data_IF_428920901260
#
_entry.id   IF_428920901260
#
_cell.length_a   1.000
_cell.length_b   1.000
_cell.length_c   1.000
_cell.angle_alpha   90.00
_cell.angle_beta   90.00
_cell.angle_gamma   90.00
#
_symmetry.space_group_name_H-M   'P 1'
#
loop_
_entity.id
_entity.type
_entity.pdbx_description
1 polymer ?
#
# COMPACT_ATOMS: atom_id res chain seq x y z
N UNK A 1 11.14 12.58 -3.62
CA UNK A 1 10.52 12.01 -4.50
C UNK A 1 10.36 12.58 -6.09
N UNK A 2 10.76 12.41 -7.14
CA UNK A 2 11.08 13.23 -8.44
C UNK A 2 9.23 13.68 -8.29
N UNK A 3 8.74 14.55 -9.29
CA UNK A 3 8.06 15.23 -9.60
C UNK A 3 7.25 14.54 -10.09
N UNK A 4 7.17 14.22 -11.19
CA UNK A 4 6.22 13.30 -11.97
C UNK A 4 5.53 12.12 -11.16
N UNK A 5 6.59 11.33 -10.67
CA UNK A 5 6.32 10.18 -9.37
C UNK A 5 5.12 10.26 -8.07
N UNK A 6 5.77 11.62 -7.84
CA UNK A 6 4.81 12.31 -6.83
C UNK A 6 3.48 12.22 -6.97
N UNK A 7 3.25 12.85 -8.37
CA UNK A 7 2.00 13.51 -8.92
C UNK A 7 0.93 12.50 -9.24
N UNK A 8 1.44 10.84 -9.60
CA UNK A 8 1.04 9.61 -10.25
C UNK A 8 0.88 8.88 -8.38
N UNK A 9 1.78 9.41 -7.53
CA UNK A 9 1.21 8.48 -6.08
C UNK A 9 -0.43 9.51 -5.50
N UNK A 10 -0.08 10.70 -5.75
CA UNK A 10 -0.95 11.83 -5.09
C UNK A 10 -2.04 11.15 -6.10
N UNK A 11 -2.47 11.13 -7.33
CA UNK A 11 -3.54 10.30 -8.28
C UNK A 11 -4.17 9.14 -7.48
N UNK A 12 -3.05 8.00 -7.20
CA UNK A 12 -3.58 7.08 -6.89
C UNK A 12 -4.17 6.91 -5.58
N UNK A 13 -3.30 7.72 -4.52
CA UNK A 13 -4.12 8.26 -2.88
C UNK A 13 -5.32 8.83 -2.61
N UNK A 14 -5.53 9.82 -3.91
CA UNK A 14 -6.85 10.86 -4.02
C UNK A 14 -6.27 11.95 -3.25
N UNK A 15 -5.09 12.07 -2.69
CA UNK A 15 -5.16 13.36 -1.84
C UNK A 15 -3.32 13.57 -1.68
N UNK A 16 -2.85 14.79 -1.12
CA UNK A 16 -1.26 14.77 -1.49
C UNK A 16 -0.80 13.73 -0.45
N UNK A 17 0.43 13.31 -0.86
CA UNK A 17 1.40 12.62 0.14
C UNK A 17 1.86 13.52 1.31
N UNK A 18 1.47 12.73 2.51
CA UNK A 18 2.34 13.51 3.65
C UNK A 18 3.64 13.17 3.68
N UNK A 19 3.81 11.82 3.60
CA UNK A 19 5.31 11.37 4.24
C UNK A 19 6.69 12.44 3.19
N UNK A 20 7.54 12.54 3.84
CA UNK A 20 8.51 13.12 3.71
C UNK A 20 9.61 12.40 2.40
N UNK A 21 9.72 11.05 2.94
CA UNK A 21 10.36 10.23 1.81
C UNK A 21 9.83 8.63 2.15
N UNK A 22 9.27 7.75 1.34
CA UNK A 22 9.33 6.39 1.49
C UNK A 22 10.84 5.51 1.51
N UNK A 23 10.34 4.79 1.99
CA UNK A 23 11.67 3.91 2.88
C UNK A 23 11.41 2.58 1.86
N UNK A 24 11.94 2.04 1.37
CA UNK A 24 12.37 0.59 1.00
C UNK A 24 13.52 -0.14 0.76
N UNK A 25 13.68 -0.90 0.64
CA UNK A 25 14.94 -2.02 0.79
C UNK A 25 14.36 -3.24 -0.68
N UNK A 26 15.01 -3.54 -1.24
CA UNK A 26 15.07 -4.65 -2.53
C UNK A 26 16.12 -4.44 -3.73
N UNK A 27 15.56 -5.60 -4.69
CA UNK A 27 16.77 -5.06 -5.98
C UNK A 27 15.57 -5.76 -7.10
N UNK A 28 16.43 -6.36 -8.25
CA UNK A 28 15.52 -6.17 -9.21
C UNK A 28 14.08 -6.72 -9.79
N UNK A 29 14.11 -7.71 -9.01
CA UNK A 29 12.29 -8.21 -8.83
C UNK A 29 11.80 -7.97 -7.66
N UNK A 30 12.09 -8.10 -6.25
CA UNK A 30 11.75 -8.36 -5.01
C UNK A 30 11.87 -6.55 -4.71
N UNK A 31 10.80 -6.08 -3.84
CA UNK A 31 10.57 -4.47 -3.07
C UNK A 31 9.81 -5.05 -1.79
N UNK A 32 10.64 -4.27 -0.91
CA UNK A 32 9.40 -4.28 0.87
C UNK A 32 9.59 -3.00 1.12
N UNK A 33 8.53 -2.13 1.28
CA UNK A 33 8.19 -0.88 1.67
C UNK A 33 7.49 -0.86 2.92
N UNK A 34 8.21 0.22 3.35
CA UNK A 34 7.37 0.61 4.61
C UNK A 34 6.47 2.12 4.46
N UNK A 35 5.45 2.16 4.39
CA UNK A 35 4.07 3.53 3.78
C UNK A 35 3.22 3.41 5.34
N UNK A 36 2.97 5.20 4.90
CA UNK A 36 1.70 5.24 6.24
C UNK A 36 0.82 5.52 5.26
N UNK A 37 -0.39 5.62 5.98
CA UNK A 37 -1.43 5.98 5.17
C UNK A 37 -2.52 6.67 6.45
N UNK A 38 -3.10 7.75 6.26
CA UNK A 38 -4.21 8.24 7.69
C UNK A 38 -5.57 7.22 7.28
N UNK A 39 -6.30 6.72 8.78
CA UNK A 39 -7.14 5.98 8.81
C UNK A 39 -8.42 6.85 8.46
N UNK A 40 -8.76 6.24 10.28
CA UNK A 40 -10.06 7.56 10.16
C UNK A 40 -9.12 8.82 10.84
N UNK A 41 -8.39 8.71 11.58
CA UNK A 41 -7.77 10.29 12.55
C UNK A 41 -6.12 10.13 12.51
N UNK A 42 -5.75 8.79 12.63
CA UNK A 42 -4.21 8.47 13.13
C UNK A 42 -3.56 7.62 11.73
N UNK A 43 -2.28 7.51 11.19
CA UNK A 43 -1.49 7.19 10.22
C UNK A 43 -1.69 5.79 10.93
N UNK A 44 -1.68 4.85 10.07
CA UNK A 44 -1.53 3.39 9.96
C UNK A 44 -0.21 3.24 9.30
N UNK A 45 0.93 2.78 10.20
CA UNK A 45 2.51 2.24 9.30
C UNK A 45 1.96 0.50 8.71
N UNK A 46 2.09 0.79 7.57
CA UNK A 46 2.16 -0.88 6.38
C UNK A 46 3.49 -1.02 5.94
N UNK A 47 4.11 -2.08 6.27
CA UNK A 47 4.70 -3.05 5.57
C UNK A 47 4.30 -3.94 4.26
N UNK A 48 4.94 -3.45 3.33
CA UNK A 48 4.13 -4.41 1.79
C UNK A 48 5.64 -4.98 1.14
N UNK A 49 5.77 -6.30 1.13
CA UNK A 49 6.51 -6.54 -0.16
C UNK A 49 6.11 -6.96 -1.46
N UNK A 50 6.17 -6.54 -2.76
CA UNK A 50 5.90 -6.80 -4.05
C UNK A 50 7.44 -7.79 -4.51
N UNK A 51 6.67 -8.45 -5.29
CA UNK A 51 7.55 -9.71 -5.90
C UNK A 51 7.33 -9.67 -7.42
N UNK A 52 8.24 -9.25 -8.53
CA UNK A 52 7.49 -9.59 -9.89
C UNK A 52 5.96 -8.93 -10.43
N UNK A 53 5.68 -7.45 -9.69
CA UNK A 53 5.16 -6.70 -9.89
C UNK A 53 3.59 -7.41 -9.59
N UNK A 54 3.70 -8.07 -8.32
CA UNK A 54 2.84 -8.66 -7.35
C UNK A 54 2.73 -8.36 -5.98
N UNK A 55 1.76 -8.04 -5.17
CA UNK A 55 1.79 -8.37 -3.55
C UNK A 55 2.45 -9.83 -3.19
N UNK A 56 3.36 -9.75 -2.45
CA UNK A 56 3.85 -11.20 -1.86
C UNK A 56 2.68 -10.98 -0.67
N UNK A 57 3.30 -10.13 0.05
CA UNK A 57 3.31 -9.83 1.44
C UNK A 57 2.44 -8.72 1.92
N UNK A 58 1.37 -8.34 2.76
CA UNK A 58 0.82 -6.82 3.43
C UNK A 58 0.83 -6.73 5.31
N UNK A 59 1.29 -6.22 5.33
CA UNK A 59 1.01 -6.56 6.73
C UNK A 59 0.85 -4.65 7.87
N UNK A 60 0.29 -5.02 8.66
CA UNK A 60 0.26 -3.88 9.50
C UNK A 60 1.23 -3.72 10.42
N UNK A 61 2.06 -2.52 10.81
CA UNK A 61 2.83 -2.60 11.23
C UNK A 61 2.85 -1.38 12.56
N UNK A 62 2.12 -0.60 12.39
CA UNK A 62 1.68 0.07 13.87
C UNK A 62 0.27 0.67 13.65
N UNK A 63 -0.49 0.81 14.60
CA UNK A 63 -2.05 1.03 14.71
C UNK A 63 -1.90 1.58 16.15
N UNK A 64 -2.82 2.94 15.78
CA UNK A 64 -2.93 4.07 16.49
C UNK A 64 -4.31 4.34 16.78
N UNK A 65 -4.98 3.70 15.99
CA UNK A 65 -6.33 3.72 16.20
C UNK A 65 -7.83 3.02 17.23
N UNK A 66 -8.52 3.29 17.82
CA UNK A 66 -9.19 2.48 19.50
C UNK A 66 -10.13 1.47 18.13
N UNK A 67 -10.65 1.47 16.76
CA UNK A 67 -11.21 0.35 15.91
C UNK A 67 -10.55 0.27 15.00
N UNK A 68 -11.10 -0.63 13.84
CA UNK A 68 -10.58 -1.02 12.55
C UNK A 68 -9.11 -1.63 12.20
N UNK A 69 -8.59 -2.20 13.58
CA UNK A 69 -7.58 -2.99 13.88
C UNK A 69 -7.45 -4.33 13.11
N UNK A 70 -9.08 -4.74 12.59
CA UNK A 70 -9.00 -6.07 12.01
C UNK A 70 -8.71 -6.58 10.94
N UNK A 71 -8.17 -5.43 10.01
CA UNK A 71 -7.29 -5.25 8.75
C UNK A 71 -6.17 -5.74 8.94
N UNK A 72 -5.32 -6.01 10.38
CA UNK A 72 -4.44 -6.57 10.90
C UNK A 72 -4.02 -8.14 10.50
N UNK A 73 -5.36 -9.00 10.43
CA UNK A 73 -5.46 -10.10 10.52
C UNK A 73 -5.34 -11.32 9.22
N UNK A 74 -4.38 -11.95 9.40
CA UNK A 74 -4.38 -12.69 8.07
C UNK A 74 -5.17 -13.21 7.16
N UNK A 75 -6.46 -13.08 7.78
CA UNK A 75 -8.01 -13.83 7.17
C UNK A 75 -8.40 -12.40 6.46
N UNK A 76 -8.27 -11.27 6.63
CA UNK A 76 -8.21 -9.95 5.45
C UNK A 76 -6.67 -9.53 4.80
N UNK A 77 -6.02 -9.89 5.29
CA UNK A 77 -4.34 -9.36 4.54
C UNK A 77 -4.31 -10.35 3.40
N UNK A 78 -4.79 -11.76 3.45
CA UNK A 78 -4.45 -12.88 2.40
C UNK A 78 -4.82 -12.52 0.91
N UNK A 79 -6.37 -11.27 0.62
CA UNK A 79 -6.98 -11.36 -0.04
C UNK A 79 -6.31 -10.02 -1.27
N UNK A 80 -4.31 -9.65 -0.70
CA UNK A 80 -3.93 -9.06 -1.41
C UNK A 80 -2.40 -9.93 -2.02
N UNK A 81 -2.65 -11.31 -1.71
CA UNK A 81 -1.44 -11.93 -1.85
C UNK A 81 -2.11 -12.18 -3.51
N UNK A 82 -0.80 -11.99 -4.61
CA UNK A 82 -0.73 -11.88 -6.21
C UNK A 82 -1.65 -10.99 -6.42
N UNK A 83 -2.01 -9.92 -5.83
CA UNK A 83 -2.58 -8.74 -6.92
C UNK A 83 -1.63 -8.15 -7.28
N UNK A 84 -2.00 -7.44 -8.20
CA UNK A 84 -0.93 -6.84 -9.46
C UNK A 84 -2.03 -5.40 -9.44
N UNK A 85 -1.15 -4.40 -10.03
CA UNK A 85 -1.90 -2.91 -10.46
C UNK A 85 -2.06 -3.05 -11.99
N UNK A 86 -3.38 -2.68 -12.37
CA UNK A 86 -3.89 -2.30 -13.70
C UNK A 86 -4.53 -1.12 -13.95
N UNK A 87 -4.01 -0.11 -14.96
CA UNK A 87 -4.69 0.59 -14.67
C UNK A 87 -5.16 1.45 -13.36
N UNK A 88 -3.64 1.97 -12.60
CA UNK A 88 -3.84 2.48 -11.25
C UNK A 88 -5.02 1.49 -10.32
N UNK A 89 -5.34 0.53 -10.44
CA UNK A 89 -6.47 0.11 -9.68
C UNK A 89 -6.06 -1.71 -9.27
N UNK A 90 -6.35 -2.10 -8.24
CA UNK A 90 -5.92 -3.51 -8.17
C UNK A 90 -6.48 -4.64 -8.94
N UNK A 91 -6.05 -5.47 -9.62
CA UNK A 91 -6.09 -6.54 -10.55
C UNK A 91 -7.57 -7.27 -9.43
N UNK A 92 -7.18 -7.40 -8.39
CA UNK A 92 -8.64 -8.34 -7.71
C UNK A 92 -9.06 -7.59 -7.01
N UNK A 93 -10.12 -7.82 -6.21
CA UNK A 93 -11.15 -7.48 -5.74
C UNK A 93 -10.81 -7.80 -4.32
N UNK A 94 -11.13 -6.44 -3.46
CA UNK A 94 -10.81 -6.73 -1.91
C UNK A 94 -12.45 -6.44 -0.76
N UNK A 95 -12.75 -7.72 -0.58
CA UNK A 95 -13.91 -7.55 0.33
C UNK A 95 -13.45 -6.71 1.67
N UNK A 96 -14.43 -6.16 2.17
CA UNK A 96 -14.59 -5.01 3.34
C UNK A 96 -15.11 -5.66 4.19
N UNK A 97 -14.69 -4.50 5.52
CA UNK A 97 -14.33 -5.12 7.11
C UNK A 97 -15.44 -4.94 7.45
N UNK A 98 -16.94 -4.84 7.78
CA UNK A 98 -17.73 -4.01 8.51
C UNK A 98 -17.50 -3.39 9.48
N UNK A 99 -17.62 -2.06 9.76
CA UNK A 99 -16.63 -1.19 10.94
C UNK A 99 -15.31 -0.48 10.90
N UNK A 100 -14.51 -1.12 9.85
CA UNK A 100 -13.36 -0.93 9.29
C UNK A 100 -13.07 -0.29 7.77
N UNK A 101 -13.92 0.15 7.21
CA UNK A 101 -14.41 1.37 6.10
C UNK A 101 -12.79 1.68 5.70
N UNK A 102 -12.58 3.21 6.67
CA UNK A 102 -11.12 3.62 6.52
C UNK A 102 -10.18 2.84 6.56
N UNK A 103 -9.57 2.23 7.07
CA UNK A 103 -8.91 1.32 7.16
C UNK A 103 -8.33 0.31 6.15
N UNK A 104 -9.62 -0.28 5.38
CA UNK A 104 -9.63 -0.82 4.45
C UNK A 104 -9.05 0.15 3.21
N UNK A 105 -9.47 0.49 3.14
CA UNK A 105 -9.31 2.12 2.21
C UNK A 105 -7.76 2.51 2.19
N UNK A 106 -7.40 2.43 3.30
CA UNK A 106 -5.92 2.87 3.96
C UNK A 106 -4.84 2.05 3.07
N UNK A 107 -5.53 0.66 3.47
CA UNK A 107 -4.56 -0.45 3.25
C UNK A 107 -4.62 -0.62 1.59
N UNK A 108 -6.24 -0.62 1.08
CA UNK A 108 -5.06 -0.47 -0.33
C UNK A 108 -5.11 0.29 -1.16
N UNK A 109 -5.19 1.58 -0.68
CA UNK A 109 -4.05 2.83 -1.37
C UNK A 109 -2.73 2.97 -1.23
N UNK A 110 -2.34 2.59 0.25
CA UNK A 110 -0.76 1.41 -0.01
C UNK A 110 -0.15 0.72 -0.82
N UNK A 111 -1.04 -0.37 -0.73
CA UNK A 111 -1.17 -1.66 -1.73
C UNK A 111 -0.88 -0.80 -3.31
N UNK A 112 -2.07 -0.21 -4.02
CA UNK A 112 -1.97 0.23 -5.02
C UNK A 112 -0.29 0.97 -5.50
N UNK A 113 -0.20 2.13 -4.27
CA UNK A 113 1.11 2.87 -4.17
C UNK A 113 2.46 2.16 -4.57
N UNK A 114 2.70 0.96 -3.28
CA UNK A 114 3.32 -0.28 -3.75
C UNK A 114 4.13 -0.65 -4.98
N UNK A 115 2.74 -1.37 -5.93
CA UNK A 115 2.73 -1.65 -7.26
C UNK A 115 3.49 -0.85 -7.91
N UNK A 116 2.94 0.79 -7.92
CA UNK A 116 3.32 1.23 -8.79
C UNK A 116 4.46 1.84 -8.36
N UNK A 117 5.46 2.27 -7.36
CA UNK A 117 6.83 2.14 -6.77
C UNK A 117 7.45 1.19 -7.16
N UNK A 118 6.97 -0.15 -6.96
CA UNK A 118 7.65 -1.11 -7.17
C UNK A 118 7.99 -1.14 -9.18
N UNK A 119 6.93 -0.89 -9.78
CA UNK A 119 7.23 -0.79 -11.84
C UNK A 119 7.86 0.45 -11.53
N UNK A 120 8.31 1.65 -10.76
CA UNK A 120 8.96 2.36 -11.17
C UNK A 120 10.46 2.74 -11.14
N UNK A 121 10.43 1.91 -9.53
CA UNK A 121 12.29 1.72 -9.17
C UNK A 121 12.55 0.54 -10.09
N UNK A 122 12.23 -0.38 -10.76
CA UNK A 122 12.66 -1.35 -11.75
C UNK A 122 12.77 -0.80 -12.97
N UNK A 123 12.20 0.71 -13.28
CA UNK A 123 12.58 0.77 -14.69
C UNK A 123 13.98 1.90 -14.66
N UNK A 124 14.38 1.98 -13.42
CA UNK A 124 15.72 3.15 -13.54
C UNK A 124 16.38 2.16 -12.73
N UNK A 125 16.80 0.94 -12.41
CA UNK A 125 18.02 0.01 -12.29
C UNK A 125 17.95 -0.82 -14.21
#
# INVERSE_FOLDING_TARGET
MKGDVRDQVEDILGHPYTGLRVRYWGGEDRNAWILEEIGKEEPITFGIVVKQNKIEQIKVLAYRESRGWEVKYPAFTQQFHNAGLKDKKLDTHIDGITGATLSVWAMTDVARMALYLHEFTNRQN
#
